data_IF_807184773088
#
_entry.id   IF_807184773088
#
_cell.length_a   1.000
_cell.length_b   1.000
_cell.length_c   1.000
_cell.angle_alpha   90.00
_cell.angle_beta   90.00
_cell.angle_gamma   90.00
#
_symmetry.space_group_name_H-M   'P 1'
#
loop_
_entity.id
_entity.type
_entity.pdbx_description
1 polymer ?
#
# COMPACT_ATOMS: atom_id res chain seq x y z
N UNK A 1 51.27 27.41 13.01
CA UNK A 1 50.88 26.42 12.93
C UNK A 1 48.88 26.78 13.00
N UNK A 2 48.44 27.42 13.40
CA UNK A 2 47.62 27.54 14.32
C UNK A 2 46.20 27.84 13.09
N UNK A 3 47.02 28.53 12.08
CA UNK A 3 45.47 29.70 10.86
C UNK A 3 44.71 28.48 10.28
N UNK A 4 45.45 27.23 9.97
CA UNK A 4 44.88 26.29 9.03
C UNK A 4 43.82 25.61 9.75
N UNK A 5 43.48 25.28 11.20
CA UNK A 5 42.92 24.47 11.94
C UNK A 5 41.19 25.05 12.06
N UNK A 6 41.48 26.66 11.84
CA UNK A 6 40.46 27.93 11.94
C UNK A 6 39.51 27.69 10.79
N UNK A 7 40.70 27.51 9.40
CA UNK A 7 40.15 27.09 8.13
C UNK A 7 39.07 26.11 7.99
N UNK A 8 39.73 24.73 8.39
CA UNK A 8 38.85 23.68 8.82
C UNK A 8 37.81 23.97 9.66
N UNK A 9 37.97 24.51 10.48
CA UNK A 9 36.19 24.52 11.43
C UNK A 9 35.66 24.92 10.64
N UNK A 10 35.96 26.15 10.34
CA UNK A 10 35.09 27.25 9.25
C UNK A 10 34.13 26.66 8.17
N UNK A 11 35.16 25.33 7.73
CA UNK A 11 34.79 24.80 6.31
C UNK A 11 33.60 23.60 6.77
N UNK A 12 34.23 22.96 8.18
CA UNK A 12 32.89 21.92 8.89
C UNK A 12 31.83 22.68 9.26
N UNK A 13 31.95 23.91 9.51
CA UNK A 13 30.73 24.37 9.82
C UNK A 13 29.83 25.08 8.32
N UNK A 14 30.76 25.43 7.51
CA UNK A 14 30.04 26.03 6.04
C UNK A 14 29.29 24.60 5.70
N UNK A 15 30.27 23.51 5.19
CA UNK A 15 29.48 22.02 4.97
C UNK A 15 28.81 21.62 5.80
N UNK A 16 28.08 21.84 7.07
CA UNK A 16 27.25 21.17 8.02
C UNK A 16 25.71 22.12 7.66
N UNK A 17 25.60 23.53 7.24
CA UNK A 17 24.99 24.51 7.09
C UNK A 17 24.54 23.99 5.69
N UNK A 18 25.44 24.22 4.73
CA UNK A 18 25.39 23.74 2.92
C UNK A 18 25.02 22.85 2.67
N UNK A 19 25.63 21.77 3.34
CA UNK A 19 25.28 20.33 2.80
C UNK A 19 23.79 20.03 3.26
N UNK A 20 23.20 19.94 3.92
CA UNK A 20 21.68 19.75 3.92
C UNK A 20 20.27 20.69 2.90
N UNK A 21 21.06 21.68 2.79
CA UNK A 21 20.06 22.84 2.51
C UNK A 21 20.46 22.24 0.72
N UNK A 22 21.67 21.96 0.11
CA UNK A 22 21.70 22.01 -0.94
C UNK A 22 21.24 20.43 -1.78
N UNK A 23 21.18 19.49 -0.74
CA UNK A 23 20.97 18.22 -1.18
C UNK A 23 18.98 18.15 -1.20
N UNK A 24 18.66 19.11 -0.34
CA UNK A 24 16.83 19.16 -0.58
C UNK A 24 16.80 20.14 -1.93
N UNK A 25 17.88 21.11 -1.64
CA UNK A 25 16.80 22.37 -2.98
C UNK A 25 17.91 21.44 -4.22
N UNK A 26 18.55 20.69 -4.55
CA UNK A 26 18.30 19.49 -5.58
C UNK A 26 17.30 18.65 -5.95
N UNK A 27 16.95 18.05 -5.12
CA UNK A 27 16.03 17.73 -5.10
C UNK A 27 14.46 18.00 -5.77
N UNK A 28 14.35 19.35 -5.03
CA UNK A 28 13.33 20.19 -5.81
C UNK A 28 13.54 20.46 -6.97
N UNK A 29 14.78 20.93 -7.87
CA UNK A 29 15.19 21.57 -8.91
C UNK A 29 15.01 20.34 -9.69
N UNK A 30 15.48 19.24 -9.40
CA UNK A 30 15.42 17.63 -10.52
C UNK A 30 13.90 17.30 -11.18
N UNK A 31 13.01 18.26 -10.54
CA UNK A 31 11.79 17.33 -11.75
C UNK A 31 11.01 16.48 -11.35
N UNK A 32 11.40 16.44 -9.71
CA UNK A 32 10.11 15.39 -8.98
C UNK A 32 9.06 15.88 -8.51
N UNK A 33 9.10 17.16 -8.97
CA UNK A 33 8.04 18.29 -8.22
C UNK A 33 6.53 17.90 -9.50
N UNK A 34 7.43 18.12 -10.62
CA UNK A 34 6.65 17.81 -12.04
C UNK A 34 6.02 16.33 -12.19
N UNK A 35 7.15 15.76 -11.90
CA UNK A 35 6.56 13.72 -11.69
C UNK A 35 5.42 13.91 -10.95
N UNK A 36 5.45 14.58 -9.71
CA UNK A 36 4.30 14.53 -8.62
C UNK A 36 3.18 14.72 -9.32
N UNK A 37 3.49 16.21 -9.65
CA UNK A 37 2.13 16.89 -10.57
C UNK A 37 1.35 16.20 -11.77
N UNK A 38 2.46 15.68 -12.73
CA UNK A 38 1.94 14.92 -13.41
C UNK A 38 1.30 13.39 -13.11
N UNK A 39 1.78 12.19 -11.99
CA UNK A 39 1.08 11.55 -11.63
C UNK A 39 -0.11 11.95 -10.64
N UNK A 40 -0.14 13.00 -10.49
CA UNK A 40 -1.41 13.68 -9.63
C UNK A 40 -2.67 13.77 -10.59
N UNK A 41 -2.21 14.44 -11.59
CA UNK A 41 -3.12 14.34 -12.94
C UNK A 41 -3.56 13.32 -13.35
N UNK A 42 -2.37 12.54 -13.85
CA UNK A 42 -2.47 10.89 -13.95
C UNK A 42 -3.84 10.56 -13.32
N UNK A 43 -3.41 10.53 -11.92
CA UNK A 43 -4.74 9.85 -11.25
C UNK A 43 -6.09 10.21 -11.62
N UNK A 44 -6.29 11.68 -11.52
CA UNK A 44 -7.44 12.26 -11.97
C UNK A 44 -8.05 12.10 -12.96
N UNK A 45 -7.61 11.95 -14.34
CA UNK A 45 -7.45 11.34 -15.59
C UNK A 45 -8.04 9.91 -16.04
N UNK A 46 -7.39 8.99 -14.93
CA UNK A 46 -6.93 7.95 -14.54
C UNK A 46 -8.55 7.21 -14.65
N UNK A 47 -9.40 8.33 -13.96
CA UNK A 47 -10.94 7.62 -13.49
C UNK A 47 -11.53 6.81 -14.31
N UNK A 48 -10.65 6.60 -15.89
CA UNK A 48 -12.25 6.06 -17.21
C UNK A 48 -10.71 5.05 -18.16
N UNK A 49 -9.72 4.59 -17.27
CA UNK A 49 -8.78 3.97 -17.97
C UNK A 49 -8.50 2.81 -17.07
N UNK A 50 -9.32 1.27 -17.25
CA UNK A 50 -8.05 0.45 -16.32
C UNK A 50 -7.26 -0.40 -16.82
N UNK A 51 -6.65 0.13 -18.03
CA UNK A 51 -5.63 -0.23 -18.17
C UNK A 51 -4.27 0.67 -18.11
N UNK A 52 -3.76 0.83 -17.01
CA UNK A 52 -2.71 1.90 -16.46
C UNK A 52 -1.52 0.50 -16.67
N UNK A 53 -0.52 0.97 -16.73
CA UNK A 53 0.78 0.50 -16.95
C UNK A 53 1.58 0.65 -15.50
N UNK A 54 1.19 0.16 -14.58
CA UNK A 54 2.09 0.20 -13.08
C UNK A 54 3.59 0.31 -13.42
N UNK A 55 3.93 -0.91 -14.26
CA UNK A 55 5.05 -1.50 -14.30
C UNK A 55 6.10 -0.68 -14.61
N UNK A 56 5.69 0.74 -15.80
CA UNK A 56 7.11 1.49 -16.28
C UNK A 56 7.67 2.33 -14.94
N UNK A 57 6.40 2.72 -14.12
CA UNK A 57 7.09 3.96 -13.05
C UNK A 57 7.90 3.14 -12.15
N UNK A 58 7.42 2.01 -11.76
CA UNK A 58 7.94 0.81 -10.80
C UNK A 58 9.40 0.71 -10.93
N UNK A 59 9.27 0.17 -12.69
CA UNK A 59 10.81 -0.07 -13.11
C UNK A 59 11.80 1.48 -12.91
N UNK A 60 11.49 1.99 -13.45
CA UNK A 60 12.35 3.81 -13.58
C UNK A 60 12.62 4.20 -12.11
N UNK A 61 11.03 3.46 -10.99
CA UNK A 61 12.16 3.78 -9.72
C UNK A 61 13.35 3.07 -9.45
N UNK A 62 13.05 2.09 -9.50
CA UNK A 62 13.93 1.09 -9.14
C UNK A 62 15.47 0.51 -9.53
N UNK A 63 15.23 1.38 -11.14
CA UNK A 63 16.61 1.47 -12.04
C UNK A 63 17.42 2.55 -11.02
N UNK A 64 16.55 3.60 -11.02
CA UNK A 64 17.14 5.24 -10.36
C UNK A 64 17.79 4.50 -9.06
N UNK A 65 17.24 3.53 -8.25
CA UNK A 65 17.84 3.52 -6.73
C UNK A 65 19.20 2.63 -6.88
N UNK A 66 18.70 1.38 -8.50
CA UNK A 66 19.94 0.83 -8.44
C UNK A 66 21.46 1.65 -8.63
N UNK A 67 20.82 2.94 -9.44
CA UNK A 67 21.55 3.62 -10.22
C UNK A 67 22.54 4.25 -9.21
N UNK A 68 22.15 5.04 -8.17
CA UNK A 68 22.08 5.76 -6.88
C UNK A 68 22.81 4.54 -6.27
N UNK A 69 22.55 3.35 -5.67
CA UNK A 69 23.48 2.46 -5.03
C UNK A 69 25.12 2.58 -5.01
N UNK A 70 24.98 2.34 -6.94
CA UNK A 70 26.25 2.57 -7.14
C UNK A 70 27.19 3.39 -7.02
N UNK A 71 26.56 4.49 -7.40
CA UNK A 71 27.09 5.96 -7.75
C UNK A 71 27.88 6.06 -6.20
N UNK A 72 27.01 6.18 -4.90
CA UNK A 72 27.45 6.03 -3.86
C UNK A 72 28.39 4.90 -3.07
N UNK A 73 28.44 3.93 -3.56
CA UNK A 73 29.29 2.82 -3.32
C UNK A 73 30.23 3.36 -4.04
N UNK A 74 30.40 4.14 -5.43
CA UNK A 74 31.86 4.18 -5.87
C UNK A 74 31.96 5.47 -5.53
N UNK A 75 31.76 6.47 -5.02
CA UNK A 75 32.30 7.56 -4.47
C UNK A 75 32.78 6.99 -3.10
N UNK A 76 32.34 6.38 -2.54
CA UNK A 76 33.07 5.80 -0.73
C UNK A 76 34.07 5.09 -1.47
N UNK A 77 34.12 3.82 -2.21
CA UNK A 77 35.21 3.27 -2.18
C UNK A 77 36.52 3.71 -3.30
N UNK A 78 36.03 5.06 -3.95
CA UNK A 78 37.48 6.01 -4.40
C UNK A 78 37.65 6.42 -3.59
N UNK A 79 36.78 7.36 -2.34
CA UNK A 79 37.48 7.89 -1.68
C UNK A 79 38.65 7.11 -0.49
N UNK A 80 38.10 6.06 -0.51
CA UNK A 80 38.79 4.46 0.43
C UNK A 80 40.49 4.49 -0.47
N UNK A 81 39.99 4.29 -2.01
CA UNK A 81 41.49 4.06 -2.40
C UNK A 81 42.26 5.36 -2.69
N UNK A 82 41.75 6.52 -2.96
CA UNK A 82 42.50 7.77 -2.77
C UNK A 82 42.86 8.29 -1.43
N UNK A 83 42.28 8.07 -0.68
CA UNK A 83 43.15 8.22 1.12
C UNK A 83 43.81 7.08 1.56
N UNK A 84 43.85 5.85 1.21
CA UNK A 84 44.78 4.81 0.87
C UNK A 84 46.15 5.09 -0.29
N UNK A 85 45.97 5.59 -0.78
CA UNK A 85 47.20 6.06 -2.39
C UNK A 85 48.04 6.88 -1.72
N UNK A 86 47.52 7.93 -0.72
CA UNK A 86 47.43 9.09 -0.12
C UNK A 86 48.60 9.08 0.79
N UNK A 87 48.22 7.48 1.58
CA UNK A 87 48.76 7.37 2.91
C UNK A 87 49.60 6.30 2.36
N UNK A 88 49.84 5.60 1.36
CA UNK A 88 51.20 4.64 0.67
C UNK A 88 51.95 5.53 0.03
N UNK A 89 52.00 7.04 -0.11
CA UNK A 89 52.59 8.48 -0.20
C UNK A 89 53.91 8.35 0.68
N UNK A 90 52.47 8.77 1.88
CA UNK A 90 53.50 8.76 3.42
C UNK A 90 52.85 10.45 3.02
N UNK A 91 52.14 10.99 2.47
CA UNK A 91 51.69 12.25 2.39
C UNK A 91 50.41 12.31 3.83
N UNK A 92 50.37 11.66 4.45
CA UNK A 92 48.95 11.76 5.45
C UNK A 92 49.35 10.59 6.76
N UNK A 93 48.90 11.06 7.56
CA UNK A 93 49.01 10.17 9.11
C UNK A 93 48.34 8.70 8.73
N UNK A 94 48.85 7.52 9.35
CA UNK A 94 48.03 6.79 8.77
C UNK A 94 46.88 6.48 9.86
N UNK A 95 46.43 7.31 10.91
CA UNK A 95 45.38 6.74 11.92
C UNK A 95 43.69 7.76 10.87
N UNK A 96 44.27 8.63 9.71
CA UNK A 96 43.14 9.19 8.89
C UNK A 96 42.42 7.82 8.06
N UNK A 97 43.17 6.58 7.78
CA UNK A 97 42.79 5.74 7.49
C UNK A 97 41.63 5.37 7.90
N UNK A 98 41.49 5.29 9.46
CA UNK A 98 39.93 5.25 10.09
C UNK A 98 39.05 5.68 9.58
N UNK A 99 38.61 7.33 9.30
CA UNK A 99 37.78 7.61 8.83
C UNK A 99 37.16 7.14 7.70
N UNK A 100 37.24 6.54 6.53
CA UNK A 100 36.95 6.13 5.34
C UNK A 100 36.46 4.64 5.82
N UNK A 101 37.14 3.88 6.33
CA UNK A 101 36.71 2.45 7.26
C UNK A 101 35.31 2.53 7.92
N UNK A 102 35.39 3.78 9.41
CA UNK A 102 34.36 3.48 9.27
C UNK A 102 32.70 4.11 8.49
N UNK A 103 33.24 5.13 7.09
CA UNK A 103 32.04 5.41 6.76
C UNK A 103 31.38 4.31 5.61
N UNK A 104 32.75 3.19 5.22
CA UNK A 104 32.23 2.13 4.68
C UNK A 104 31.27 1.13 5.87
N UNK A 105 32.00 0.81 7.19
CA UNK A 105 31.09 -0.02 7.73
C UNK A 105 29.70 0.67 8.01
N UNK A 106 29.55 2.13 8.21
CA UNK A 106 28.22 2.61 8.49
C UNK A 106 27.76 2.34 7.08
N UNK A 107 28.00 2.47 5.89
CA UNK A 107 27.45 1.94 4.94
C UNK A 107 27.26 0.69 4.65
N UNK A 108 27.72 -0.30 5.12
CA UNK A 108 27.19 -1.88 4.95
C UNK A 108 26.09 -2.04 6.17
N UNK A 109 26.03 -1.18 7.49
CA UNK A 109 24.55 -1.22 8.10
C UNK A 109 23.49 -0.85 7.31
N UNK A 110 23.89 0.21 6.67
CA UNK A 110 22.83 1.18 6.26
C UNK A 110 22.06 0.19 5.06
N UNK A 111 22.98 -0.44 4.14
CA UNK A 111 22.35 -1.29 3.20
C UNK A 111 21.76 -2.24 3.35
N UNK A 112 22.38 -3.18 4.41
CA UNK A 112 21.54 -4.28 4.89
C UNK A 112 20.46 -3.83 5.33
N UNK A 113 20.10 -2.81 6.28
CA UNK A 113 18.60 -2.28 6.83
C UNK A 113 18.00 -1.66 5.64
N UNK A 114 18.15 -1.37 4.66
CA UNK A 114 17.53 -1.03 3.32
C UNK A 114 16.94 -2.80 2.54
N UNK A 115 17.68 -3.07 2.56
CA UNK A 115 17.61 -4.73 2.01
C UNK A 115 16.58 -5.44 2.53
N UNK A 116 16.63 -5.23 4.48
CA UNK A 116 15.86 -5.99 4.88
C UNK A 116 14.53 -5.13 5.25
N UNK A 117 13.96 -4.07 4.61
CA UNK A 117 13.40 -3.18 5.12
C UNK A 117 12.57 -3.66 3.16
N UNK A 118 13.28 -3.71 2.53
CA UNK A 118 12.51 -4.01 1.22
C UNK A 118 12.28 -5.72 1.14
N UNK A 119 13.04 -6.64 1.95
CA UNK A 119 12.45 -7.92 1.58
C UNK A 119 11.02 -7.90 2.28
N UNK A 120 10.95 -7.64 3.79
CA UNK A 120 9.77 -7.13 4.64
C UNK A 120 8.20 -6.84 3.56
N UNK A 121 8.63 -5.77 2.88
CA UNK A 121 7.87 -5.17 1.56
C UNK A 121 7.44 -6.71 1.08
N UNK A 122 9.07 -6.78 0.07
CA UNK A 122 7.64 -8.01 -0.98
C UNK A 122 6.97 -9.42 -0.35
N UNK A 123 7.56 -9.02 1.35
CA UNK A 123 6.77 -10.59 1.48
C UNK A 123 5.40 -10.35 2.10
N UNK A 124 5.45 -9.06 2.39
CA UNK A 124 4.12 -8.40 2.16
C UNK A 124 3.06 -8.54 1.07
N UNK A 125 3.39 -8.12 0.12
CA UNK A 125 3.22 -7.88 -1.38
C UNK A 125 2.53 -9.20 -1.86
N UNK A 126 3.53 -10.57 -1.50
CA UNK A 126 3.42 -12.14 -2.02
C UNK A 126 2.03 -12.55 -1.10
N UNK A 127 2.11 -11.90 -0.24
CA UNK A 127 1.18 -12.40 0.19
C UNK A 127 -0.24 -11.92 0.40
N UNK A 128 -0.61 -10.71 0.19
CA UNK A 128 -1.53 -10.15 -0.70
C UNK A 128 -2.10 -10.87 -1.95
N UNK A 129 -0.78 -10.60 -2.83
CA UNK A 129 -1.36 -11.38 -4.47
C UNK A 129 -1.85 -12.57 -4.21
N UNK A 130 -1.10 -13.58 -3.23
CA UNK A 130 -1.67 -15.01 -2.97
C UNK A 130 -3.30 -14.70 -2.34
N UNK A 131 -3.72 -14.46 -1.52
CA UNK A 131 -5.11 -13.85 -1.21
C UNK A 131 -5.95 -13.08 -2.32
N UNK A 132 -5.10 -12.41 -3.05
CA UNK A 132 -5.94 -11.91 -4.25
C UNK A 132 -5.82 -12.85 -5.33
N UNK A 133 -5.46 -13.81 -5.99
CA UNK A 133 -5.11 -14.50 -6.56
C UNK A 133 -5.77 -15.98 -6.20
N UNK A 134 -6.25 -16.13 -4.73
CA UNK A 134 -7.63 -17.01 -4.55
C UNK A 134 -8.77 -16.57 -5.55
N UNK A 135 -8.77 -17.62 -6.72
CA UNK A 135 -10.09 -17.57 -7.15
C UNK A 135 -11.12 -17.65 -6.57
N UNK A 136 -11.96 -16.85 -6.16
CA UNK A 136 -13.71 -17.29 -5.68
C UNK A 136 -14.02 -17.84 -6.48
N UNK A 137 -14.31 -19.19 -5.87
CA UNK A 137 -15.13 -20.14 -6.39
C UNK A 137 -16.36 -19.61 -6.34
N UNK A 138 -16.89 -18.95 -6.89
CA UNK A 138 -18.52 -18.82 -6.85
C UNK A 138 -18.85 -20.06 -7.67
N UNK A 139 -19.68 -20.62 -7.26
CA UNK A 139 -20.30 -21.93 -7.67
C UNK A 139 -21.31 -20.95 -8.52
N UNK A 140 -20.98 -20.99 -9.94
CA UNK A 140 -21.90 -20.31 -10.49
C UNK A 140 -23.51 -20.88 -10.31
N UNK A 141 -24.49 -20.32 -9.64
CA UNK A 141 -25.50 -20.57 -9.26
C UNK A 141 -26.37 -20.80 -10.57
N UNK A 142 -26.31 -21.97 -10.97
CA UNK A 142 -27.12 -22.63 -12.45
C UNK A 142 -28.43 -21.98 -12.13
N UNK A 143 -28.47 -21.16 -12.93
CA UNK A 143 -30.06 -19.93 -13.09
C UNK A 143 -30.28 -21.20 -13.67
N UNK A 144 -31.30 -22.35 -13.41
CA UNK A 144 -32.19 -23.35 -13.51
C UNK A 144 -33.50 -22.17 -14.31
N UNK A 145 -33.07 -22.02 -15.90
CA UNK A 145 -33.81 -21.79 -16.79
C UNK A 145 -34.67 -22.51 -17.13
N UNK A 146 -35.80 -23.48 -16.39
CA UNK A 146 -36.98 -24.50 -17.18
C UNK A 146 -37.20 -23.68 -17.97
N UNK A 147 -36.86 -24.23 -19.24
CA UNK A 147 -37.90 -24.17 -20.50
C UNK A 147 -37.01 -25.60 -21.65
N UNK A 148 -37.37 -26.68 -21.26
CA UNK A 148 -37.42 -27.08 -22.07
C UNK A 148 -37.96 -26.94 -23.77
N UNK A 149 -37.27 -26.91 -24.01
CA UNK A 149 -37.25 -27.13 -26.01
C UNK A 149 -35.88 -27.97 -26.40
N UNK A 150 -36.20 -29.20 -27.08
CA UNK A 150 -36.04 -30.09 -27.52
C UNK A 150 -35.09 -28.87 -29.10
N UNK A 151 -33.58 -29.89 -28.84
CA UNK A 151 -32.47 -29.25 -29.74
C UNK A 151 -33.10 -30.35 -31.81
N UNK A 152 -33.74 -28.75 -32.44
CA UNK A 152 -33.46 -29.19 -33.70
C UNK A 152 -32.10 -28.39 -34.19
N UNK A 153 -31.30 -29.06 -34.48
CA UNK A 153 -30.13 -28.49 -35.05
C UNK A 153 -30.69 -27.90 -36.53
N UNK A 154 -30.92 -26.51 -36.62
CA UNK A 154 -31.43 -25.72 -37.61
C UNK A 154 -29.88 -24.85 -37.90
N UNK A 155 -29.37 -25.13 -39.10
CA UNK A 155 -28.50 -24.39 -39.78
C UNK A 155 -28.45 -23.02 -39.51
N UNK A 156 -27.64 -22.77 -38.72
CA UNK A 156 -27.85 -21.18 -38.26
C UNK A 156 -27.35 -20.42 -39.59
N UNK A 157 -27.95 -19.72 -40.66
CA UNK A 157 -27.31 -18.66 -41.22
C UNK A 157 -28.48 -17.52 -40.29
N UNK A 158 -27.74 -17.09 -39.55
CA UNK A 158 -28.15 -15.88 -39.07
C UNK A 158 -27.74 -14.53 -39.46
N UNK A 159 -28.52 -14.45 -40.29
CA UNK A 159 -28.96 -13.28 -40.68
C UNK A 159 -29.31 -12.12 -40.36
N UNK A 160 -28.51 -10.80 -40.10
CA UNK A 160 -28.44 -9.52 -38.82
C UNK A 160 -29.71 -9.15 -39.10
N UNK A 161 -30.65 -8.84 -38.88
CA UNK A 161 -32.29 -8.18 -39.31
C UNK A 161 -32.46 -6.94 -38.28
N UNK A 162 -32.31 -5.90 -38.78
CA UNK A 162 -32.27 -4.96 -37.83
C UNK A 162 -33.52 -4.33 -37.50
N UNK A 163 -33.43 -3.77 -36.29
CA UNK A 163 -34.74 -3.53 -35.34
C UNK A 163 -36.22 -3.25 -36.03
N UNK A 164 -36.16 -2.75 -36.70
CA UNK A 164 -36.98 -1.72 -37.14
C UNK A 164 -38.13 -3.19 -38.37
N UNK A 165 -37.46 -3.70 -39.09
CA UNK A 165 -37.93 -4.75 -39.40
C UNK A 165 -38.83 -6.31 -38.80
N UNK A 166 -38.77 -6.01 -37.33
CA UNK A 166 -38.92 -7.40 -36.64
C UNK A 166 -40.72 -6.88 -37.17
N UNK A 167 -41.80 -7.65 -37.40
CA UNK A 167 -42.49 -7.59 -37.35
C UNK A 167 -43.77 -7.61 -35.81
N UNK A 168 -42.49 -8.59 -34.71
CA UNK A 168 -43.12 -8.79 -33.64
C UNK A 168 -43.10 -7.42 -32.58
N UNK A 169 -41.92 -6.75 -32.75
CA UNK A 169 -41.87 -5.85 -31.75
C UNK A 169 -42.45 -4.55 -31.21
N UNK A 170 -43.62 -4.53 -31.90
CA UNK A 170 -44.42 -3.45 -31.43
C UNK A 170 -45.78 -3.74 -31.19
N UNK A 171 -45.86 -5.02 -30.30
CA UNK A 171 -47.12 -5.38 -29.69
C UNK A 171 -46.79 -4.91 -27.75
N UNK A 172 -46.99 -4.34 -27.25
CA UNK A 172 -47.10 -3.60 -25.86
C UNK A 172 -48.30 -4.75 -25.15
N UNK A 173 -47.54 -6.24 -25.10
CA UNK A 173 -48.26 -7.08 -24.40
C UNK A 173 -48.72 -6.87 -22.90
N UNK A 174 -49.86 -6.92 -22.61
CA UNK A 174 -50.67 -6.01 -21.77
C UNK A 174 -50.67 -7.38 -20.71
N UNK A 175 -49.43 -8.22 -19.82
CA UNK A 175 -49.51 -9.16 -18.73
C UNK A 175 -50.28 -8.69 -18.33
N UNK A 176 -51.95 -9.71 -18.27
CA UNK A 176 -53.09 -9.56 -17.10
C UNK A 176 -52.54 -10.16 -15.81
N UNK A 177 -53.16 -8.67 -15.01
CA UNK A 177 -52.64 -8.66 -13.02
C UNK A 177 -52.71 -9.71 -12.44
N UNK A 178 -53.80 -10.88 -12.75
CA UNK A 178 -54.43 -11.96 -12.52
C UNK A 178 -53.29 -13.47 -12.96
N UNK A 179 -52.23 -13.63 -13.32
CA UNK A 179 -51.35 -14.16 -13.63
C UNK A 179 -50.55 -14.10 -12.31
N UNK A 180 -49.75 -14.81 -11.99
CA UNK A 180 -48.96 -14.97 -10.70
C UNK A 180 -47.88 -14.03 -10.60
N UNK A 181 -47.91 -12.99 -9.87
CA UNK A 181 -47.08 -11.77 -9.97
C UNK A 181 -45.97 -12.29 -9.12
N UNK A 182 -44.90 -11.85 -9.65
CA UNK A 182 -43.45 -11.96 -9.12
C UNK A 182 -44.08 -11.50 -7.08
N UNK A 183 -43.72 -12.37 -6.16
CA UNK A 183 -43.70 -11.75 -4.70
C UNK A 183 -42.76 -11.80 -4.22
N UNK A 184 -42.44 -10.27 -3.82
CA UNK A 184 -40.94 -10.33 -3.08
C UNK A 184 -41.05 -11.04 -1.75
N UNK A 185 -39.57 -11.95 -1.77
CA UNK A 185 -39.68 -13.12 -0.12
C UNK A 185 -38.94 -12.02 0.54
N UNK A 186 -39.43 -11.85 2.19
CA UNK A 186 -38.56 -11.30 2.90
C UNK A 186 -38.01 -11.93 3.44
N UNK A 187 -36.30 -11.22 3.00
CA UNK A 187 -35.01 -11.41 3.77
C UNK A 187 -34.67 -10.88 5.09
N UNK A 188 -34.03 -12.04 5.60
CA UNK A 188 -34.11 -11.40 7.14
C UNK A 188 -32.79 -9.80 7.13
N UNK A 189 -32.87 -9.07 8.01
CA UNK A 189 -32.21 -8.34 7.94
C UNK A 189 -30.96 -8.56 8.27
N UNK A 190 -29.77 -7.37 7.78
CA UNK A 190 -28.32 -7.93 7.88
C UNK A 190 -28.05 -7.54 9.18
N UNK A 191 -26.63 -8.44 9.54
CA UNK A 191 -26.06 -8.65 11.20
C UNK A 191 -26.09 -6.78 11.41
N UNK A 192 -25.23 -6.20 10.45
CA UNK A 192 -24.87 -4.31 10.96
C UNK A 192 -25.77 -3.89 10.59
N UNK A 193 -27.22 -4.34 10.92
CA UNK A 193 -28.21 -3.12 10.71
C UNK A 193 -28.89 -3.02 12.18
N UNK A 194 -28.41 -4.22 12.82
CA UNK A 194 -28.89 -4.46 14.27
C UNK A 194 -27.52 -4.91 15.61
N UNK A 195 -26.40 -3.84 14.69
CA UNK A 195 -25.04 -4.15 15.66
C UNK A 195 -25.65 -2.61 16.30
N UNK A 196 -24.70 -2.72 17.51
CA UNK A 196 -24.72 -1.15 18.20
C UNK A 196 -23.91 -0.21 17.85
N UNK A 197 -24.10 0.85 17.78
CA UNK A 197 -23.65 2.18 17.29
C UNK A 197 -22.26 1.95 18.08
N UNK A 198 -21.21 1.96 17.29
CA UNK A 198 -19.84 2.37 17.50
C UNK A 198 -20.26 3.93 18.35
N UNK A 199 -19.60 3.95 19.69
CA UNK A 199 -19.77 4.99 20.58
C UNK A 199 -18.61 6.01 20.27
N UNK A 200 -18.83 7.02 19.71
CA UNK A 200 -18.03 7.98 19.72
C UNK A 200 -16.61 8.37 20.89
N UNK A 201 -15.70 8.46 20.89
CA UNK A 201 -14.66 8.75 21.77
C UNK A 201 -14.45 10.60 22.00
N UNK A 202 -15.75 11.05 22.53
CA UNK A 202 -15.97 12.52 22.66
C UNK A 202 -14.42 12.49 24.11
N UNK A 203 -13.74 13.08 23.47
CA UNK A 203 -12.56 14.08 24.81
C UNK A 203 -12.51 15.55 24.31
N UNK A 204 -12.94 15.96 25.25
CA UNK A 204 -12.95 17.48 25.58
C UNK A 204 -10.98 17.58 25.68
N UNK A 205 -10.21 18.37 24.82
CA UNK A 205 -8.78 19.33 24.74
C UNK A 205 -8.93 19.92 25.46
N UNK A 206 -8.45 20.10 26.98
CA UNK A 206 -8.32 21.47 27.09
C UNK A 206 -7.05 21.91 26.75
N UNK A 207 -6.90 23.30 25.88
CA UNK A 207 -5.94 24.07 25.66
C UNK A 207 -5.27 24.69 26.40
N UNK A 208 -5.87 25.11 27.53
CA UNK A 208 -5.44 26.52 28.46
C UNK A 208 -4.01 26.33 28.97
N UNK A 209 -3.80 25.29 29.23
CA UNK A 209 -2.60 24.63 30.14
C UNK A 209 -1.13 24.67 29.47
N UNK A 210 -0.45 24.87 29.25
CA UNK A 210 0.76 24.70 28.11
C UNK A 210 1.41 23.56 28.75
N UNK A 211 1.54 22.40 27.80
CA UNK A 211 2.72 21.29 28.16
C UNK A 211 1.99 20.53 29.02
N UNK A 212 0.87 19.83 28.92
CA UNK A 212 -0.34 19.06 29.69
C UNK A 212 -0.04 18.40 28.28
N UNK A 213 -0.42 18.49 27.32
CA UNK A 213 -0.56 18.13 25.82
C UNK A 213 0.16 17.32 25.14
N UNK A 214 0.56 16.25 25.44
CA UNK A 214 1.76 15.44 24.35
C UNK A 214 0.96 14.16 23.35
N UNK A 215 1.16 14.42 22.21
CA UNK A 215 1.06 13.43 20.90
C UNK A 215 1.66 11.65 21.73
N UNK A 216 2.44 12.07 22.79
CA UNK A 216 2.69 10.73 22.91
C UNK A 216 2.27 10.32 24.41
N UNK A 217 1.65 11.09 25.36
CA UNK A 217 1.01 11.18 26.42
C UNK A 217 -0.51 10.83 26.07
N UNK A 218 -0.48 11.11 24.33
CA UNK A 218 -1.98 10.65 24.21
C UNK A 218 -1.79 9.19 23.37
N UNK A 219 -0.85 8.57 22.63
CA UNK A 219 -0.86 7.45 22.20
C UNK A 219 -0.83 6.19 23.46
N UNK A 220 -0.38 6.32 24.55
CA UNK A 220 -0.20 5.55 25.73
C UNK A 220 -1.47 5.18 26.35
N UNK A 221 -2.31 6.65 26.49
CA UNK A 221 -3.63 6.81 27.20
C UNK A 221 -4.80 5.68 26.29
N UNK A 222 -4.37 5.83 24.96
CA UNK A 222 -5.18 5.56 23.95
C UNK A 222 -5.08 4.03 23.79
N UNK A 223 -3.65 3.62 23.66
CA UNK A 223 -3.25 1.96 23.98
C UNK A 223 -3.89 1.45 25.11
N UNK A 224 -4.46 2.16 26.28
CA UNK A 224 -4.90 1.49 28.07
C UNK A 224 -6.28 1.46 27.58
N UNK A 225 -6.97 2.68 26.72
CA UNK A 225 -8.67 1.91 26.44
C UNK A 225 -8.45 1.33 25.13
N UNK A 226 -7.69 0.85 24.47
CA UNK A 226 -8.32 -0.10 23.38
C UNK A 226 -8.53 -1.51 24.52
N UNK A 227 -9.29 -1.95 24.19
CA UNK A 227 -9.18 -3.30 24.49
C UNK A 227 -8.41 -4.52 24.05
N UNK A 228 -7.67 -5.32 24.53
CA UNK A 228 -6.33 -5.97 24.12
C UNK A 228 -6.80 -6.79 22.99
N UNK A 229 -5.71 -7.39 22.42
CA UNK A 229 -6.38 -8.34 21.20
C UNK A 229 -6.96 -9.80 22.27
N UNK A 230 -6.68 -9.84 23.25
CA UNK A 230 -7.44 -11.21 23.91
C UNK A 230 -8.94 -10.73 24.54
N UNK A 231 -9.04 -9.72 24.47
CA UNK A 231 -10.34 -9.23 25.03
C UNK A 231 -11.57 -8.98 23.29
N UNK A 232 -10.86 -8.86 22.44
CA UNK A 232 -11.68 -8.45 21.07
C UNK A 232 -11.71 -10.11 20.59
N UNK A 233 -11.45 -11.11 21.04
CA UNK A 233 -12.05 -12.48 20.61
C UNK A 233 -12.10 -13.22 21.68
N UNK A 234 -13.47 -13.16 21.93
CA UNK A 234 -14.08 -13.78 23.52
C UNK A 234 -13.68 -15.42 23.33
N UNK A 235 -12.80 -16.04 23.51
CA UNK A 235 -12.48 -17.18 24.26
C UNK A 235 -13.32 -18.18 24.20
N UNK A 236 -13.90 -17.53 25.27
CA UNK A 236 -15.11 -18.22 26.16
C UNK A 236 -16.25 -18.42 24.93
N UNK A 237 -16.41 -17.50 24.07
CA UNK A 237 -17.55 -18.14 22.53
C UNK A 237 -17.27 -19.24 21.88
N UNK A 238 -15.85 -19.37 21.40
CA UNK A 238 -14.76 -20.38 20.54
C UNK A 238 -15.08 -21.82 21.47
N UNK A 239 -14.53 -21.38 23.36
CA UNK A 239 -14.37 -23.05 23.95
C UNK A 239 -16.32 -23.53 24.24
N UNK A 240 -17.12 -22.29 24.60
CA UNK A 240 -18.63 -22.86 24.31
C UNK A 240 -18.59 -23.39 22.79
N UNK A 241 -18.61 -23.01 21.51
CA UNK A 241 -18.63 -23.75 20.79
C UNK A 241 -18.02 -24.50 20.04
N UNK A 242 -17.03 -25.23 21.07
CA UNK A 242 -16.55 -26.39 20.68
C UNK A 242 -16.90 -27.36 21.69
N UNK A 243 -17.31 -26.77 23.12
CA UNK A 243 -18.04 -28.00 23.84
C UNK A 243 -19.54 -28.12 23.36
N UNK A 244 -20.01 -27.30 23.02
CA UNK A 244 -21.29 -27.12 22.87
C UNK A 244 -21.47 -27.87 21.11
N UNK A 245 -20.52 -28.62 20.29
CA UNK A 245 -21.03 -29.34 19.10
C UNK A 245 -21.68 -29.92 19.25
N UNK A 246 -22.43 -30.39 20.28
CA UNK A 246 -23.53 -31.74 19.82
C UNK A 246 -25.06 -31.51 20.21
N UNK A 247 -25.61 -29.95 20.65
CA UNK A 247 -26.45 -29.38 21.55
C UNK A 247 -27.21 -28.73 20.24
N UNK A 248 -28.14 -29.51 19.63
CA UNK A 248 -29.68 -29.65 18.69
C UNK A 248 -30.26 -28.53 19.70
N UNK A 249 -30.44 -27.24 19.03
CA UNK A 249 -31.57 -26.46 19.88
C UNK A 249 -32.34 -27.01 19.05
N UNK A 250 -33.10 -28.03 19.29
CA UNK A 250 -34.77 -27.95 19.57
C UNK A 250 -35.53 -26.93 20.95
N UNK A 251 -35.48 -25.61 20.87
CA UNK A 251 -37.51 -25.18 20.96
C UNK A 251 -37.85 -23.63 20.73
#
# INVERSE_FOLDING_TARGET
MASGFIYLIILGMWAAYFLPKWITSHDEATGKSAERYKSAMRVVGETGSVNSTPNNTENIKLQNQIANRRIIFGSISFSFLLIGLLCAIGVISTPILLIPTSALAIYVVHVRRQIVAAQLKQRRLKAFQQISSATVITEPIERITFSSRVDFVSENKEHWIPLIDRIDTAGVVVIPKDGGAWQPTRVPKPTYATAPKAIPSNRVIDLTVPGVWSAAHQAELEEGLMPTRDDLFDQELEENAANNRYGVVNE
#
